data_IF_522139107188
#
_entry.id   IF_522139107188
#
_cell.length_a   1.000
_cell.length_b   1.000
_cell.length_c   1.000
_cell.angle_alpha   90.00
_cell.angle_beta   90.00
_cell.angle_gamma   90.00
#
_symmetry.space_group_name_H-M   'P 1'
#
loop_
_entity.id
_entity.type
_entity.pdbx_description
1 polymer ?
#
# COMPACT_ATOMS: atom_id res chain seq x y z
N UNK A 1 -7.22 28.25 -5.40
CA UNK A 1 -6.77 26.96 -5.94
C UNK A 1 -6.44 26.02 -5.56
N UNK A 2 -7.61 24.55 -5.24
CA UNK A 2 -6.63 23.69 -4.31
C UNK A 2 -5.95 22.41 -5.76
N UNK A 3 -4.96 22.87 -5.35
CA UNK A 3 -4.21 21.80 -6.13
C UNK A 3 -4.12 20.55 -5.48
N UNK A 4 -5.21 19.97 -6.39
CA UNK A 4 -5.84 18.35 -5.40
C UNK A 4 -4.62 17.22 -6.54
N UNK A 5 -3.81 16.93 -5.69
CA UNK A 5 -2.79 15.93 -6.48
C UNK A 5 -3.74 14.96 -7.16
N UNK A 6 -2.85 14.69 -8.14
CA UNK A 6 -4.18 13.46 -9.10
C UNK A 6 -3.14 11.97 -8.30
N UNK A 7 -3.79 11.08 -7.66
CA UNK A 7 -2.93 10.32 -7.23
C UNK A 7 -2.26 8.96 -8.61
N UNK A 8 -3.59 8.91 -9.40
CA UNK A 8 -3.28 8.04 -10.47
C UNK A 8 -2.08 8.54 -11.18
N UNK A 9 -2.18 10.30 -11.62
CA UNK A 9 -0.95 11.04 -12.59
C UNK A 9 0.69 10.55 -11.86
N UNK A 10 0.60 10.84 -10.55
CA UNK A 10 1.31 10.33 -9.81
C UNK A 10 2.07 8.93 -9.80
N UNK A 11 1.09 8.34 -9.71
CA UNK A 11 1.86 6.33 -9.82
C UNK A 11 2.12 6.37 -11.31
N UNK A 12 1.73 6.93 -12.56
CA UNK A 12 1.92 7.00 -13.41
C UNK A 12 2.80 7.94 -13.87
N UNK A 13 3.49 8.93 -13.16
CA UNK A 13 4.76 9.35 -13.57
C UNK A 13 5.86 8.92 -12.62
N UNK A 14 5.58 7.87 -11.72
CA UNK A 14 6.64 7.32 -10.77
C UNK A 14 6.93 6.28 -11.57
N UNK A 15 5.53 5.29 -12.33
CA UNK A 15 6.19 3.93 -13.74
C UNK A 15 6.56 4.90 -14.71
N UNK A 16 6.72 5.75 -15.17
CA UNK A 16 6.90 6.16 -16.29
C UNK A 16 8.82 6.58 -16.33
N UNK A 17 9.17 6.46 -14.91
CA UNK A 17 10.57 6.05 -15.38
C UNK A 17 11.35 4.62 -15.09
N UNK A 18 12.01 4.58 -16.41
CA UNK A 18 12.42 2.81 -16.26
C UNK A 18 13.66 2.28 -15.25
N UNK A 19 13.31 3.23 -14.52
CA UNK A 19 14.02 2.19 -13.28
C UNK A 19 12.69 1.96 -12.23
N UNK A 20 12.07 2.62 -11.95
CA UNK A 20 10.74 2.16 -11.75
C UNK A 20 9.82 0.95 -12.44
N UNK A 21 10.14 0.76 -13.96
CA UNK A 21 9.16 -0.30 -14.43
C UNK A 21 9.99 -1.96 -14.12
N UNK A 22 9.87 -1.97 -13.30
CA UNK A 22 10.18 -3.50 -13.08
C UNK A 22 9.63 -4.49 -12.30
N UNK A 23 9.17 -5.61 -12.53
CA UNK A 23 8.22 -6.35 -11.61
C UNK A 23 8.36 -6.18 -9.86
N UNK A 24 10.03 -6.00 -9.57
CA UNK A 24 10.05 -5.69 -8.03
C UNK A 24 9.29 -3.85 -8.00
N UNK A 25 9.96 -3.39 -8.52
CA UNK A 25 9.50 -1.81 -7.96
C UNK A 25 7.83 -1.56 -8.53
N UNK A 26 7.62 -2.54 -9.18
CA UNK A 26 5.80 -2.59 -9.22
C UNK A 26 5.43 -3.05 -8.38
N UNK A 27 6.16 -4.47 -7.49
CA UNK A 27 5.38 -4.78 -5.94
C UNK A 27 5.38 -4.16 -4.95
N UNK A 28 7.05 -3.16 -5.19
CA UNK A 28 7.17 -2.46 -3.86
C UNK A 28 6.10 -1.40 -3.99
N UNK A 29 5.86 -0.45 -5.01
CA UNK A 29 5.01 0.40 -5.14
C UNK A 29 3.19 0.13 -4.54
N UNK A 30 3.07 -1.47 -4.82
CA UNK A 30 1.84 -1.84 -4.30
C UNK A 30 1.62 -1.93 -2.77
N UNK A 31 2.79 -2.40 -2.07
CA UNK A 31 2.95 -2.34 -0.84
C UNK A 31 2.84 -1.19 -0.02
N UNK A 32 3.67 -0.21 -0.25
CA UNK A 32 4.02 1.15 -0.18
C UNK A 32 2.50 1.97 -0.44
N UNK A 33 1.62 2.03 -1.46
CA UNK A 33 0.46 2.55 -1.28
C UNK A 33 -0.65 1.74 -0.62
N UNK A 34 -0.61 0.75 -0.30
CA UNK A 34 -1.38 0.02 0.29
C UNK A 34 -1.32 -0.05 1.76
N UNK A 35 -0.13 0.19 2.27
CA UNK A 35 0.33 0.35 3.63
C UNK A 35 0.12 1.52 4.12
N UNK A 36 0.61 2.23 3.22
CA UNK A 36 0.15 4.01 3.27
C UNK A 36 -1.68 4.40 3.68
N UNK A 37 -1.85 3.79 2.79
CA UNK A 37 -3.49 3.67 3.18
C UNK A 37 -4.33 3.21 4.06
N UNK A 38 -3.46 1.80 4.58
CA UNK A 38 -3.72 1.40 5.64
C UNK A 38 -3.25 1.88 7.61
N UNK A 39 -2.45 2.59 7.00
CA UNK A 39 -1.48 3.34 8.34
C UNK A 39 -2.60 4.66 8.40
N UNK A 40 -3.19 5.90 7.48
CA UNK A 40 -3.51 6.37 7.45
C UNK A 40 -5.01 6.20 8.40
N UNK A 41 -5.57 5.25 7.63
CA UNK A 41 -6.97 4.64 7.84
C UNK A 41 -6.56 4.63 9.68
N UNK A 42 -5.49 3.68 10.08
CA UNK A 42 -4.77 3.03 11.08
C UNK A 42 -5.13 4.44 12.21
N UNK A 43 -4.46 5.36 11.79
CA UNK A 43 -4.06 6.63 12.61
C UNK A 43 -5.48 7.49 12.40
N UNK A 44 -6.30 7.71 12.12
CA UNK A 44 -7.47 9.10 11.53
C UNK A 44 -8.73 7.98 12.20
N UNK A 45 -9.08 6.71 11.75
CA UNK A 45 -9.98 6.28 11.73
C UNK A 45 -10.48 5.61 13.45
N UNK A 46 -10.89 6.31 14.67
CA UNK A 46 -11.10 5.59 15.78
C UNK A 46 -12.14 4.90 16.12
N UNK A 47 -12.67 4.01 15.34
CA UNK A 47 -13.94 3.49 14.88
C UNK A 47 -13.95 1.87 15.24
N UNK A 48 -12.57 1.71 16.36
CA UNK A 48 -12.58 0.26 16.80
C UNK A 48 -12.67 -0.38 17.92
N UNK A 49 -12.96 -1.38 18.11
CA UNK A 49 -13.56 -2.38 18.87
C UNK A 49 -11.92 -2.78 19.70
N UNK A 50 -11.05 -2.29 20.33
CA UNK A 50 -9.93 -2.46 21.55
C UNK A 50 -9.59 -1.40 22.49
N UNK A 51 -8.47 -1.50 22.93
CA UNK A 51 -8.43 -0.87 24.58
C UNK A 51 -7.92 0.52 23.58
N UNK A 52 -7.46 0.74 23.12
CA UNK A 52 -6.86 2.01 22.28
C UNK A 52 -7.60 2.61 20.71
N UNK A 53 -9.16 1.55 20.89
CA UNK A 53 -9.92 2.48 20.10
C UNK A 53 -9.88 2.04 18.44
N UNK A 54 -8.60 1.60 18.30
CA UNK A 54 -8.45 0.99 16.94
C UNK A 54 -8.87 0.03 15.97
N UNK A 55 -8.93 -1.33 16.67
CA UNK A 55 -8.99 -2.55 15.86
C UNK A 55 -10.91 -2.22 15.30
N UNK A 56 -10.88 -1.27 14.36
CA UNK A 56 -12.33 -1.35 13.92
C UNK A 56 -12.36 -1.79 12.52
N UNK A 57 -13.87 -2.18 12.03
CA UNK A 57 -13.87 -2.66 10.84
C UNK A 57 -13.26 -2.67 9.20
N UNK A 58 -12.91 -1.30 9.73
CA UNK A 58 -12.35 -0.89 8.23
C UNK A 58 -10.73 -1.27 7.96
N UNK A 59 -10.01 -1.82 9.16
CA UNK A 59 -9.10 -2.23 9.56
C UNK A 59 -8.84 -3.69 9.03
N UNK A 60 -9.64 -4.44 9.82
CA UNK A 60 -9.85 -5.96 9.72
C UNK A 60 -10.35 -6.18 7.95
N UNK A 61 -10.94 -5.28 7.19
CA UNK A 61 -10.98 -5.20 5.65
C UNK A 61 -9.89 -5.07 4.98
N UNK A 62 -8.79 -4.03 5.64
CA UNK A 62 -7.25 -3.76 5.27
C UNK A 62 -6.74 -4.61 5.16
N UNK A 63 -6.34 -5.22 6.24
CA UNK A 63 -5.13 -5.97 6.87
C UNK A 63 -4.91 -6.89 5.39
N UNK A 64 -6.19 -8.38 5.28
CA UNK A 64 -5.76 -8.49 3.91
C UNK A 64 -5.51 -8.44 2.81
N UNK A 65 -5.74 -7.07 2.72
CA UNK A 65 -4.75 -6.37 1.04
C UNK A 65 -3.24 -6.36 1.50
N UNK A 66 -2.89 -5.62 2.64
CA UNK A 66 -2.06 -5.26 2.91
C UNK A 66 -1.07 -6.90 3.04
N UNK A 67 -1.93 -7.96 3.95
CA UNK A 67 -0.92 -9.30 3.88
C UNK A 67 -0.65 -9.86 2.41
N UNK A 68 -1.36 -9.41 1.61
CA UNK A 68 -1.68 -10.05 0.14
C UNK A 68 -0.28 -9.06 -0.85
N UNK A 69 -0.19 -8.03 -0.16
CA UNK A 69 0.78 -7.48 -1.30
C UNK A 69 2.22 -7.79 -0.54
N UNK A 70 2.51 -8.14 0.89
CA UNK A 70 3.24 -8.43 1.43
C UNK A 70 3.41 -10.10 0.31
N UNK A 71 3.07 -10.99 0.72
CA UNK A 71 3.16 -11.94 0.10
C UNK A 71 3.46 -12.13 -1.84
N UNK A 72 3.02 -10.76 -2.53
CA UNK A 72 3.20 -10.76 -3.62
C UNK A 72 4.88 -9.61 -3.90
N UNK A 73 5.08 -9.24 -2.76
CA UNK A 73 6.49 -8.61 -2.75
C UNK A 73 7.69 -9.68 -2.30
N UNK A 74 7.29 -10.68 -1.70
CA UNK A 74 7.89 -11.85 -0.78
C UNK A 74 8.43 -12.95 -2.15
N UNK A 75 6.81 -13.37 -3.00
CA UNK A 75 7.25 -13.73 -4.65
C UNK A 75 8.67 -13.83 -5.41
N UNK A 76 7.86 -12.03 -5.53
CA UNK A 76 8.97 -11.46 -6.92
C UNK A 76 10.28 -11.64 -5.97
N UNK A 77 10.84 -11.61 -4.94
CA UNK A 77 12.06 -11.34 -4.77
C UNK A 77 12.58 -12.80 -4.69
N UNK A 78 11.50 -13.81 -3.98
CA UNK A 78 12.20 -15.02 -4.51
C UNK A 78 12.56 -15.25 -5.65
N UNK A 79 11.68 -15.54 -6.74
CA UNK A 79 12.23 -15.46 -8.08
C UNK A 79 13.10 -14.69 -8.87
N UNK A 80 13.86 -13.67 -8.18
CA UNK A 80 15.14 -12.76 -8.52
C UNK A 80 16.46 -13.62 -8.08
N UNK A 81 16.18 -14.40 -6.63
CA UNK A 81 17.57 -15.22 -5.97
C UNK A 81 17.64 -16.48 -7.09
N UNK A 82 16.46 -17.32 -7.77
CA UNK A 82 17.04 -18.19 -8.62
C UNK A 82 16.88 -18.09 -10.09
#
# INVERSE_FOLDING_TARGET
MSNSLDVAQVVGDYLADPANDSPLARAQLLDLVTRQVYDHVKRTQFTGLGIDGRDGGERMSLAPLVDATVAHLDHITEQRLH
#
